data_IF_122043322273
#
_entry.id   IF_122043322273
#
_cell.length_a   1.000
_cell.length_b   1.000
_cell.length_c   1.000
_cell.angle_alpha   90.00
_cell.angle_beta   90.00
_cell.angle_gamma   90.00
#
_symmetry.space_group_name_H-M   'P 1'
#
loop_
_entity.id
_entity.type
_entity.pdbx_description
1 polymer ?
#
# COMPACT_ATOMS: atom_id res chain seq x y z
N UNK A 1 -36.97 6.66 29.77
CA UNK A 1 -36.76 5.78 29.62
C UNK A 1 -36.01 5.44 28.17
N UNK A 2 -36.07 6.34 27.07
CA UNK A 2 -35.70 6.12 25.65
C UNK A 2 -33.97 6.45 26.14
N UNK A 3 -33.55 7.37 26.84
CA UNK A 3 -32.43 7.78 27.17
C UNK A 3 -31.39 6.31 27.58
N UNK A 4 -31.77 5.80 28.65
CA UNK A 4 -30.99 4.81 28.60
C UNK A 4 -31.50 3.60 27.69
N UNK A 5 -31.65 3.25 27.38
CA UNK A 5 -32.00 2.82 26.02
C UNK A 5 -30.88 2.65 25.24
N UNK A 6 -30.91 3.93 24.86
CA UNK A 6 -29.97 4.75 23.82
C UNK A 6 -28.62 4.41 24.29
N UNK A 7 -28.32 5.03 25.40
CA UNK A 7 -27.00 4.80 26.20
C UNK A 7 -26.47 3.61 26.05
N UNK A 8 -27.61 2.12 26.39
CA UNK A 8 -27.23 1.14 26.46
C UNK A 8 -26.87 0.63 24.89
N UNK A 9 -27.32 0.86 24.11
CA UNK A 9 -27.10 0.37 22.52
C UNK A 9 -26.33 1.17 22.19
N UNK A 10 -25.18 2.37 22.58
CA UNK A 10 -24.49 3.10 21.98
C UNK A 10 -23.32 1.86 22.77
N UNK A 11 -23.72 1.96 24.40
CA UNK A 11 -22.52 1.05 24.81
C UNK A 11 -21.57 -0.33 24.48
N UNK A 12 -23.41 -0.99 23.95
CA UNK A 12 -23.46 -2.41 23.44
C UNK A 12 -22.34 -2.51 22.06
N UNK A 13 -22.61 -1.30 21.00
CA UNK A 13 -21.84 -0.47 19.94
C UNK A 13 -20.58 -0.83 20.17
N UNK A 14 -20.35 0.42 20.72
CA UNK A 14 -19.17 0.37 21.42
C UNK A 14 -18.13 -0.48 21.92
N UNK A 15 -18.66 -1.53 22.98
CA UNK A 15 -18.36 -2.57 23.90
C UNK A 15 -18.45 -4.04 22.32
N UNK A 16 -18.91 -3.71 21.45
CA UNK A 16 -18.55 -4.37 20.33
C UNK A 16 -17.14 -4.17 19.13
N UNK A 17 -17.55 -2.69 18.98
CA UNK A 17 -16.08 -2.47 17.98
C UNK A 17 -15.03 -1.93 18.74
N UNK A 18 -15.28 -1.31 19.97
CA UNK A 18 -13.37 -1.85 21.07
C UNK A 18 -13.17 -3.10 21.71
N UNK A 19 -13.47 -4.09 20.52
CA UNK A 19 -13.15 -5.65 20.94
C UNK A 19 -12.05 -5.71 19.90
N UNK A 20 -10.72 -4.69 19.93
CA UNK A 20 -9.79 -4.94 18.92
C UNK A 20 -8.95 -5.97 19.35
N UNK A 21 -9.62 -7.15 20.53
CA UNK A 21 -9.21 -8.66 20.08
C UNK A 21 -9.72 -9.48 18.65
N UNK A 22 -10.85 -9.28 18.56
CA UNK A 22 -11.35 -9.29 16.91
C UNK A 22 -10.62 -9.62 15.78
N UNK A 23 -9.18 -8.12 15.98
CA UNK A 23 -8.20 -7.94 14.60
C UNK A 23 -6.83 -8.65 15.27
N UNK A 24 -6.61 -8.73 16.79
CA UNK A 24 -5.76 -9.27 16.67
C UNK A 24 -5.13 -10.82 16.27
N UNK A 25 -5.98 -11.70 15.88
CA UNK A 25 -5.89 -12.71 15.18
C UNK A 25 -5.06 -12.85 13.31
N UNK A 26 -5.44 -11.78 13.37
CA UNK A 26 -5.14 -11.41 11.71
C UNK A 26 -3.85 -10.58 11.94
N UNK A 27 -3.47 -9.87 13.06
CA UNK A 27 -2.19 -9.41 13.20
C UNK A 27 -0.99 -9.78 13.40
N UNK A 28 -1.33 -11.25 14.40
CA UNK A 28 -0.37 -12.12 15.11
C UNK A 28 0.08 -12.60 14.28
N UNK A 29 1.06 -12.84 13.24
CA UNK A 29 2.02 -13.55 12.42
C UNK A 29 3.53 -13.51 12.76
N UNK A 30 4.02 -14.53 12.19
CA UNK A 30 5.93 -14.48 12.36
C UNK A 30 6.46 -13.68 11.55
N UNK A 31 7.20 -12.69 11.23
CA UNK A 31 7.82 -12.23 9.96
C UNK A 31 8.11 -13.23 8.89
N UNK A 32 8.54 -14.41 9.80
CA UNK A 32 9.59 -15.55 8.87
C UNK A 32 8.66 -16.07 7.86
N UNK A 33 6.98 -16.35 8.25
CA UNK A 33 5.81 -16.63 7.45
C UNK A 33 5.84 -15.44 6.07
N UNK A 34 5.35 -14.40 7.03
CA UNK A 34 5.67 -12.76 5.69
C UNK A 34 5.67 -13.10 4.78
N UNK A 35 7.97 -13.71 5.29
CA UNK A 35 8.19 -13.42 4.06
C UNK A 35 8.11 -14.79 2.85
N UNK A 36 7.88 -15.87 3.62
CA UNK A 36 7.59 -16.93 2.72
C UNK A 36 6.58 -16.67 1.91
N UNK A 37 5.31 -16.00 2.45
CA UNK A 37 3.90 -15.76 1.77
C UNK A 37 4.73 -14.44 0.76
N UNK A 38 5.12 -13.35 0.97
CA UNK A 38 5.73 -12.73 0.20
C UNK A 38 6.04 -13.61 -1.67
N UNK A 39 7.40 -14.22 -1.19
CA UNK A 39 7.58 -14.83 -1.97
C UNK A 39 6.86 -16.02 -2.78
N UNK A 40 5.73 -16.35 -2.17
CA UNK A 40 4.36 -17.06 -2.86
C UNK A 40 3.47 -16.52 -3.51
N UNK A 41 3.41 -15.32 -3.81
CA UNK A 41 2.87 -13.78 -4.14
C UNK A 41 3.57 -13.87 -5.53
N UNK A 42 4.38 -13.52 -5.51
CA UNK A 42 4.88 -13.56 -6.98
C UNK A 42 5.07 -14.95 -8.02
N UNK A 43 4.67 -16.16 -7.05
CA UNK A 43 4.97 -17.34 -8.36
C UNK A 43 3.28 -18.14 -8.46
N UNK A 44 2.94 -18.25 -9.39
CA UNK A 44 1.66 -18.51 -9.77
C UNK A 44 1.82 -20.36 -9.65
N UNK A 45 0.87 -21.03 -8.39
CA UNK A 45 1.06 -22.30 -7.99
C UNK A 45 0.01 -22.67 -9.18
N UNK A 46 0.50 -24.00 -9.78
CA UNK A 46 -0.05 -24.03 -10.94
C UNK A 46 -1.72 -25.71 -10.30
N UNK A 47 -1.77 -25.40 -9.53
CA UNK A 47 -3.18 -25.93 -9.00
C UNK A 47 -4.80 -25.01 -9.45
N UNK A 48 -5.17 -25.47 -10.46
CA UNK A 48 -6.38 -24.80 -10.55
C UNK A 48 -7.43 -25.69 -10.62
N UNK A 49 -7.13 -26.77 -10.10
CA UNK A 49 -8.56 -28.31 -9.54
C UNK A 49 -8.55 -28.41 -8.17
N UNK A 50 -7.62 -27.80 -7.25
CA UNK A 50 -7.87 -27.52 -6.11
C UNK A 50 -7.46 -25.80 -5.25
N UNK A 51 -8.69 -25.56 -4.65
CA UNK A 51 -8.82 -24.61 -4.05
C UNK A 51 -7.95 -23.80 -3.14
N UNK A 52 -7.22 -22.80 -3.80
CA UNK A 52 -5.32 -22.56 -3.41
C UNK A 52 -6.00 -21.92 -1.87
N UNK A 53 -5.10 -22.33 -1.03
CA UNK A 53 -4.78 -21.52 0.63
C UNK A 53 -4.58 -19.72 0.21
N UNK A 54 -5.44 -19.58 0.66
CA UNK A 54 -5.30 -17.89 0.85
C UNK A 54 -5.20 -17.40 2.28
N UNK A 55 -3.94 -17.16 2.40
CA UNK A 55 -3.55 -16.53 3.84
C UNK A 55 -4.48 -15.25 4.29
N UNK A 56 -4.72 -15.27 5.74
CA UNK A 56 -6.42 -14.69 5.87
C UNK A 56 -5.93 -13.65 7.19
N UNK A 57 -4.40 -13.54 7.07
CA UNK A 57 -3.88 -12.12 7.77
C UNK A 57 -3.59 -10.86 7.04
N UNK A 58 -3.88 -9.73 8.02
CA UNK A 58 -3.52 -8.68 7.15
C UNK A 58 -2.41 -7.64 7.62
N UNK A 59 -1.93 -8.12 8.67
CA UNK A 59 -0.77 -7.62 8.87
C UNK A 59 0.83 -7.37 7.78
N UNK A 60 1.06 -8.39 6.79
CA UNK A 60 1.71 -8.39 6.01
C UNK A 60 1.17 -6.98 4.62
N UNK A 61 -0.34 -7.73 4.32
CA UNK A 61 -0.67 -6.72 3.71
C UNK A 61 -0.53 -5.13 3.57
N UNK A 62 -0.78 -4.92 5.07
CA UNK A 62 -0.57 -3.50 5.89
C UNK A 62 0.81 -3.04 5.69
N UNK A 63 1.59 -4.04 6.15
CA UNK A 63 3.08 -3.59 6.01
C UNK A 63 3.61 -3.32 4.74
N UNK A 64 3.48 -3.78 3.27
CA UNK A 64 3.00 -3.84 2.17
C UNK A 64 2.64 -1.92 1.40
N UNK A 65 1.53 -2.09 1.87
CA UNK A 65 0.91 -0.86 1.80
C UNK A 65 1.57 0.48 2.48
N UNK A 66 1.75 0.69 3.21
CA UNK A 66 2.82 1.59 3.92
C UNK A 66 4.30 1.58 3.15
N UNK A 67 5.06 0.18 2.83
CA UNK A 67 5.65 0.13 1.72
C UNK A 67 5.62 1.04 0.43
N UNK A 68 4.38 0.48 0.00
CA UNK A 68 4.48 1.05 -1.19
C UNK A 68 4.38 2.94 -1.37
N UNK A 69 3.58 3.04 -0.11
CA UNK A 69 3.47 4.87 0.24
C UNK A 69 4.58 5.34 0.72
N UNK A 70 5.90 4.36 1.16
CA UNK A 70 7.31 5.67 1.61
C UNK A 70 8.12 5.13 0.14
N UNK A 71 7.90 4.31 -0.92
CA UNK A 71 8.61 4.38 -2.32
C UNK A 71 7.43 5.61 -2.84
N UNK A 72 6.57 5.32 -2.66
CA UNK A 72 5.72 6.90 -3.72
C UNK A 72 6.44 8.35 -2.80
N UNK A 73 6.62 8.28 -2.10
CA UNK A 73 7.30 9.89 -1.00
C UNK A 73 8.66 9.66 -1.64
N UNK A 74 9.57 8.15 -1.68
CA UNK A 74 10.89 8.33 -1.71
C UNK A 74 10.71 8.95 -3.70
N UNK A 75 10.14 8.29 -4.40
CA UNK A 75 9.96 8.82 -6.07
C UNK A 75 9.79 10.56 -5.80
N UNK A 76 8.81 10.71 -5.52
CA UNK A 76 8.60 12.70 -5.31
C UNK A 76 9.71 13.28 -4.86
N UNK A 77 10.35 12.75 -3.62
CA UNK A 77 11.58 13.55 -3.49
C UNK A 77 12.91 13.30 -4.37
N UNK A 78 12.67 12.53 -5.46
CA UNK A 78 14.28 12.30 -6.24
C UNK A 78 13.22 13.03 -7.54
N UNK A 79 12.26 13.94 -7.65
CA UNK A 79 12.00 14.55 -8.92
C UNK A 79 11.79 16.15 -8.47
N UNK A 80 12.45 16.47 -7.35
CA UNK A 80 13.02 17.82 -7.62
C UNK A 80 11.15 18.84 -7.57
N UNK A 81 10.28 18.26 -6.93
CA UNK A 81 9.01 18.96 -6.82
C UNK A 81 9.33 19.52 -5.50
N UNK A 82 9.45 21.40 -4.93
CA UNK A 82 9.38 21.90 -3.86
C UNK A 82 8.11 21.78 -3.29
N UNK A 83 7.55 20.56 -2.60
CA UNK A 83 6.45 20.56 -1.84
C UNK A 83 6.17 21.10 -0.53
N UNK A 84 5.26 21.43 0.30
CA UNK A 84 4.73 21.26 1.76
C UNK A 84 4.69 19.68 2.42
N UNK A 85 5.21 18.82 2.97
CA UNK A 85 5.75 17.50 2.87
C UNK A 85 4.23 16.87 3.95
N UNK A 86 3.36 17.70 4.25
CA UNK A 86 1.80 17.16 4.92
C UNK A 86 1.28 16.57 4.07
N UNK A 87 0.67 17.52 2.80
CA UNK A 87 -0.19 17.16 2.06
C UNK A 87 0.20 16.05 0.96
N UNK A 88 1.63 15.82 0.76
CA UNK A 88 2.36 14.92 0.00
C UNK A 88 1.92 13.25 0.51
N UNK A 89 2.06 13.54 1.82
CA UNK A 89 2.20 12.17 2.78
C UNK A 89 0.32 11.83 2.87
N UNK A 90 -0.50 12.55 2.97
CA UNK A 90 -1.68 12.54 2.80
C UNK A 90 -2.63 12.07 1.66
N UNK A 91 -2.13 12.33 0.06
CA UNK A 91 -1.84 11.92 -1.02
C UNK A 91 -1.82 10.54 -1.02
N UNK A 92 -0.50 10.22 -0.87
CA UNK A 92 -0.29 9.15 -1.03
C UNK A 92 -0.71 7.69 -0.22
N UNK A 93 -0.35 8.30 1.05
CA UNK A 93 -1.58 7.34 1.89
C UNK A 93 -2.85 7.29 1.52
N UNK A 94 -3.67 7.86 1.22
CA UNK A 94 -5.02 8.21 0.69
C UNK A 94 -5.39 7.16 -0.40
N UNK A 95 -4.66 7.27 -1.35
CA UNK A 95 -4.06 6.49 -2.85
C UNK A 95 -3.92 5.41 -2.81
N UNK A 96 -3.00 4.83 -2.13
CA UNK A 96 -2.49 3.31 -1.68
C UNK A 96 -3.38 2.53 -1.04
N UNK A 97 -3.56 3.17 0.10
CA UNK A 97 -4.95 2.62 1.09
C UNK A 97 -6.52 3.04 0.78
N UNK A 98 -6.51 4.04 -0.28
CA UNK A 98 -7.92 3.71 -1.04
C UNK A 98 -7.77 2.87 -2.22
N UNK A 99 -7.03 2.74 -3.03
CA UNK A 99 -6.96 1.65 -3.63
C UNK A 99 -7.20 -0.06 -2.93
N UNK A 100 -6.18 0.10 -1.94
CA UNK A 100 -5.98 -1.32 -1.58
C UNK A 100 -7.83 -2.13 -0.46
N UNK A 101 -8.47 -0.83 0.24
CA UNK A 101 -9.90 -1.03 0.55
C UNK A 101 -10.61 -0.74 -0.48
N UNK A 102 -10.42 -0.29 -1.17
CA UNK A 102 -11.58 0.08 -2.99
C UNK A 102 -11.82 -0.94 -3.65
N UNK A 103 -10.36 -1.04 -4.03
CA UNK A 103 -10.34 -2.22 -5.53
C UNK A 103 -10.57 -3.50 -4.59
N UNK A 104 -10.48 -3.90 -3.12
CA UNK A 104 -10.92 -5.08 -2.78
C UNK A 104 -12.05 -5.05 -2.29
N UNK A 105 -12.81 -4.15 -2.09
CA UNK A 105 -14.80 -4.47 -1.81
C UNK A 105 -15.18 -4.31 -2.83
N UNK A 106 -14.93 -3.67 -4.04
CA UNK A 106 -15.10 -3.81 -5.37
C UNK A 106 -15.11 -5.38 -5.88
N UNK A 107 -14.15 -5.41 -5.67
CA UNK A 107 -13.89 -7.23 -6.33
C UNK A 107 -14.79 -8.00 -5.57
N UNK A 108 -14.14 -7.73 -4.28
CA UNK A 108 -15.29 -8.54 -3.44
C UNK A 108 -16.56 -8.83 -3.78
N UNK A 109 -17.60 -7.01 -4.31
CA UNK A 109 -18.42 -7.32 -4.48
C UNK A 109 -18.51 -7.70 -5.84
N UNK A 110 -18.34 -7.72 -6.94
CA UNK A 110 -18.29 -8.50 -7.83
C UNK A 110 -18.42 -10.13 -7.88
N UNK A 111 -16.99 -10.88 -6.46
CA UNK A 111 -17.29 -12.08 -6.61
C UNK A 111 -18.32 -12.24 -5.98
N UNK A 112 -19.24 -11.74 -5.05
CA UNK A 112 -20.43 -12.37 -4.39
C UNK A 112 -21.53 -12.17 -5.71
N UNK A 113 -21.61 -11.09 -6.63
CA UNK A 113 -22.27 -11.12 -7.80
C UNK A 113 -22.12 -12.60 -8.94
N UNK A 114 -20.96 -13.12 -8.97
CA UNK A 114 -20.00 -13.99 -9.86
C UNK A 114 -20.17 -15.67 -8.71
N UNK A 115 -20.88 -15.76 -7.65
CA UNK A 115 -20.93 -16.59 -6.81
C UNK A 115 -19.39 -16.91 -6.51
N UNK A 116 -18.61 -16.47 -6.71
CA UNK A 116 -17.16 -17.14 -6.00
C UNK A 116 -17.19 -16.88 -4.52
N UNK A 117 -16.61 -18.66 -4.15
CA UNK A 117 -16.20 -18.73 -2.40
C UNK A 117 -14.66 -17.86 -2.03
N UNK A 118 -14.69 -16.44 -1.59
CA UNK A 118 -14.01 -16.08 -0.86
C UNK A 118 -14.28 -14.81 -0.24
N UNK A 119 -14.04 -14.94 1.13
CA UNK A 119 -13.87 -13.92 1.79
C UNK A 119 -13.42 -12.83 1.86
N UNK A 120 -14.12 -11.49 2.67
CA UNK A 120 -13.95 -10.17 2.31
C UNK A 120 -11.83 -10.25 2.71
N UNK A 121 -11.97 -10.31 4.06
CA UNK A 121 -10.43 -10.70 4.47
C UNK A 121 -9.19 -11.35 3.55
N UNK A 122 -9.74 -12.90 3.05
CA UNK A 122 -8.74 -12.99 1.92
C UNK A 122 -9.00 -12.10 0.70
N UNK A 123 -9.59 -11.61 0.35
CA UNK A 123 -9.54 -10.57 -0.51
C UNK A 123 -8.61 -9.61 -0.38
N UNK A 124 -8.90 -8.98 0.34
CA UNK A 124 -7.62 -7.40 1.23
C UNK A 124 -6.40 -8.33 1.33
N UNK A 125 -6.02 -9.79 1.77
CA UNK A 125 -5.01 -10.43 2.06
C UNK A 125 -4.53 -10.40 0.34
N UNK A 126 -5.39 -11.37 -0.40
CA UNK A 126 -5.05 -11.52 -1.81
C UNK A 126 -4.17 -10.49 -2.65
N UNK A 127 -4.91 -9.23 -2.08
CA UNK A 127 -4.78 -7.70 -3.43
C UNK A 127 -3.07 -7.21 -2.33
N UNK A 128 -2.99 -6.89 -1.41
CA UNK A 128 -2.27 -6.07 -0.91
C UNK A 128 -1.00 -7.16 -0.83
N UNK A 129 -0.66 -8.77 -0.93
CA UNK A 129 0.04 -9.29 -0.94
C UNK A 129 0.55 -9.25 -2.46
N UNK A 130 -0.17 -9.16 -3.29
CA UNK A 130 -0.26 -8.55 -5.40
C UNK A 130 0.88 -7.08 -4.83
N UNK A 131 0.35 -6.41 -3.90
CA UNK A 131 1.30 -4.90 -4.28
C UNK A 131 3.06 -4.81 -3.99
N UNK A 132 3.55 -6.34 -3.57
CA UNK A 132 4.67 -6.18 -3.31
C UNK A 132 5.26 -6.43 -4.95
N UNK A 133 4.23 -7.16 -6.03
CA UNK A 133 5.12 -6.72 -7.17
C UNK A 133 4.83 -5.15 -7.72
N UNK A 134 4.30 -4.45 -7.13
CA UNK A 134 4.14 -3.20 -7.68
C UNK A 134 5.32 -2.22 -6.62
N UNK A 135 5.33 -2.77 -5.77
CA UNK A 135 6.87 -2.42 -4.67
C UNK A 135 7.79 -2.21 -5.34
N UNK A 136 8.16 -3.26 -5.69
CA UNK A 136 9.74 -4.13 -6.45
C UNK A 136 9.53 -3.29 -8.02
N UNK A 137 8.44 -2.69 -8.71
CA UNK A 137 8.85 -2.77 -9.98
C UNK A 137 8.77 -1.11 -9.98
N UNK A 138 7.94 -0.44 -9.22
CA UNK A 138 8.38 1.10 -8.72
C UNK A 138 9.83 1.54 -8.40
N UNK A 139 10.01 0.86 -7.15
CA UNK A 139 11.44 0.72 -6.52
C UNK A 139 12.93 0.84 -7.18
N UNK A 140 12.66 -0.19 -8.40
CA UNK A 140 13.50 -0.17 -9.37
C UNK A 140 13.65 1.01 -10.36
N UNK A 141 12.08 1.69 -10.96
CA UNK A 141 12.17 2.45 -12.13
C UNK A 141 12.71 3.35 -11.84
N UNK A 142 12.33 3.94 -10.12
CA UNK A 142 12.33 5.34 -10.04
C UNK A 142 13.74 5.35 -9.51
N UNK A 143 14.73 3.86 -9.47
CA UNK A 143 16.45 4.30 -8.99
C UNK A 143 16.79 4.76 -10.39
N UNK A 144 16.59 3.85 -11.48
CA UNK A 144 16.81 3.56 -13.14
C UNK A 144 16.76 4.58 -14.03
N UNK A 145 15.42 5.15 -13.58
CA UNK A 145 14.88 6.47 -14.73
C UNK A 145 14.96 6.04 -15.98
N UNK A 146 14.73 5.04 -16.89
CA UNK A 146 14.63 4.00 -17.86
C UNK A 146 12.91 3.46 -18.52
N UNK A 147 12.66 4.90 -18.85
CA UNK A 147 10.92 4.14 -19.12
C UNK A 147 10.68 2.85 -20.12
N UNK A 148 11.70 2.70 -20.75
CA UNK A 148 11.59 0.68 -21.36
C UNK A 148 11.89 -0.16 -20.27
N UNK A 149 12.34 -0.33 -19.20
CA UNK A 149 12.44 -1.12 -18.01
C UNK A 149 11.52 -0.95 -17.36
N UNK A 150 10.69 0.35 -17.21
CA UNK A 150 9.04 0.06 -16.45
C UNK A 150 8.23 -0.59 -17.04
N UNK A 151 8.08 -1.06 -18.10
CA UNK A 151 7.34 -1.73 -19.03
C UNK A 151 7.44 -3.28 -19.02
N UNK A 152 8.66 -3.38 -18.89
CA UNK A 152 9.94 -4.71 -18.60
C UNK A 152 8.87 -5.36 -17.22
N UNK A 153 9.83 -4.71 -16.26
CA UNK A 153 8.91 -4.91 -14.85
C UNK A 153 7.58 -4.59 -14.63
N UNK A 154 7.25 -3.94 -15.30
CA UNK A 154 5.28 -4.19 -14.99
C UNK A 154 4.81 -5.38 -15.40
N UNK A 155 5.13 -5.71 -17.10
CA UNK A 155 4.52 -6.80 -17.51
C UNK A 155 5.49 -8.06 -16.92
N UNK A 156 6.55 -7.94 -16.33
CA UNK A 156 6.88 -9.24 -15.82
C UNK A 156 6.35 -9.00 -14.52
N UNK A 157 7.23 -8.26 -13.34
CA UNK A 157 6.61 -8.27 -11.94
C UNK A 157 5.29 -8.34 -11.59
N UNK A 158 4.84 -7.22 -12.13
CA UNK A 158 3.05 -6.72 -11.79
C UNK A 158 2.44 -7.81 -12.53
N UNK A 159 2.72 -8.30 -13.74
CA UNK A 159 2.10 -9.66 -14.82
C UNK A 159 1.74 -10.86 -13.55
N UNK A 160 3.02 -10.74 -13.56
CA UNK A 160 3.04 -12.20 -12.24
C UNK A 160 2.57 -12.11 -11.05
N UNK A 161 2.20 -11.27 -10.72
CA UNK A 161 1.84 -11.36 -9.78
C UNK A 161 0.02 -11.17 -9.59
N UNK A 162 -0.25 -10.03 -10.70
CA UNK A 162 -1.58 -10.43 -11.22
C UNK A 162 -2.11 -11.42 -12.01
N UNK A 163 -1.15 -12.69 -12.46
CA UNK A 163 -1.60 -13.89 -12.45
C UNK A 163 -1.83 -14.73 -11.81
N UNK A 164 -1.17 -14.92 -10.16
CA UNK A 164 -1.31 -15.40 -9.21
C UNK A 164 -2.54 -15.06 -8.79
N UNK A 165 -2.66 -13.54 -8.85
CA UNK A 165 -4.39 -13.64 -8.45
C UNK A 165 -5.41 -13.90 -9.05
N UNK A 166 -5.05 -13.96 -10.10
CA UNK A 166 -5.94 -14.79 -11.11
C UNK A 166 -6.12 -16.51 -10.85
N UNK A 167 -5.41 -17.00 -11.17
CA UNK A 167 -4.88 -18.16 -10.83
C UNK A 167 -6.01 -18.87 -9.61
N UNK A 168 -6.05 -18.01 -8.30
CA UNK A 168 -6.32 -18.29 -7.11
C UNK A 168 -8.19 -17.57 -7.53
N UNK A 169 -8.49 -16.71 -8.22
CA UNK A 169 -9.90 -16.38 -8.42
C UNK A 169 -10.38 -17.33 -9.33
N UNK A 170 -9.83 -18.24 -10.22
CA UNK A 170 -10.23 -19.27 -11.09
C UNK A 170 -10.85 -20.64 -10.76
N UNK A 171 -9.75 -20.62 -9.59
CA UNK A 171 -9.87 -21.87 -8.90
C UNK A 171 -11.18 -21.81 -7.89
N UNK A 172 -11.90 -20.72 -7.46
CA UNK A 172 -12.54 -20.62 -6.69
C UNK A 172 -14.09 -20.19 -7.31
N UNK A 173 -14.24 -19.86 -8.79
CA UNK A 173 -15.52 -19.41 -9.20
C UNK A 173 -15.91 -20.76 -10.12
N UNK A 174 -17.03 -20.90 -10.61
CA UNK A 174 -17.54 -21.96 -10.90
C UNK A 174 -17.16 -21.86 -12.46
N UNK A 175 -18.44 -20.88 -12.56
CA UNK A 175 -18.49 -20.18 -14.33
C UNK A 175 -18.03 -19.66 -15.16
N UNK A 176 -17.99 -20.06 -16.52
CA UNK A 176 -16.58 -19.41 -17.08
C UNK A 176 -16.73 -18.54 -17.73
N UNK A 177 -18.13 -17.72 -17.62
CA UNK A 177 -18.02 -16.04 -18.12
C UNK A 177 -17.59 -15.50 -16.94
N UNK A 178 -18.48 -15.98 -15.62
CA UNK A 178 -18.01 -15.28 -14.50
C UNK A 178 -16.62 -15.35 -14.27
N UNK A 179 -15.80 -16.42 -14.26
CA UNK A 179 -14.15 -16.18 -14.20
C UNK A 179 -13.61 -15.15 -15.11
N UNK A 180 -14.24 -14.79 -16.18
CA UNK A 180 -13.62 -14.38 -17.43
C UNK A 180 -13.71 -12.80 -16.68
N UNK A 181 -15.21 -12.49 -16.13
CA UNK A 181 -15.54 -10.75 -15.79
C UNK A 181 -14.78 -10.70 -14.97
N UNK A 182 -14.52 -11.65 -13.59
CA UNK A 182 -13.68 -11.73 -12.38
C UNK A 182 -12.77 -11.29 -12.71
N UNK A 183 -11.96 -12.52 -13.02
CA UNK A 183 -10.31 -12.32 -13.55
C UNK A 183 -9.89 -10.76 -14.31
N UNK A 184 -10.73 -10.85 -15.43
CA UNK A 184 -10.34 -9.65 -16.18
C UNK A 184 -10.64 -8.32 -15.24
N UNK A 185 -11.88 -7.89 -14.59
CA UNK A 185 -11.59 -6.48 -14.02
C UNK A 185 -10.44 -6.92 -12.92
N UNK A 186 -10.22 -7.92 -11.95
CA UNK A 186 -8.98 -7.86 -11.42
C UNK A 186 -7.79 -7.63 -11.81
N UNK A 187 -7.41 -8.09 -13.03
CA UNK A 187 -6.26 -8.14 -13.75
C UNK A 187 -6.23 -6.70 -14.07
N UNK A 188 -7.33 -6.10 -15.13
CA UNK A 188 -7.37 -4.99 -15.81
C UNK A 188 -6.61 -3.47 -14.31
N UNK A 189 -7.35 -3.79 -13.18
CA UNK A 189 -7.39 -2.50 -12.53
C UNK A 189 -6.08 -2.46 -11.61
N UNK A 190 -5.48 -3.95 -11.82
CA UNK A 190 -3.96 -4.20 -10.71
C UNK A 190 -3.21 -3.37 -11.53
N UNK A 191 -2.70 -3.89 -12.92
CA UNK A 191 -2.19 -3.50 -13.88
C UNK A 191 -2.08 -1.92 -14.51
N UNK A 192 -3.58 -1.54 -14.20
CA UNK A 192 -3.74 -0.16 -14.52
C UNK A 192 -3.19 0.77 -13.14
N UNK A 193 -3.31 0.17 -12.03
CA UNK A 193 -3.19 0.84 -10.81
C UNK A 193 -1.47 1.23 -10.50
N UNK A 194 -0.36 -0.23 -11.46
CA UNK A 194 1.07 0.09 -11.21
C UNK A 194 1.29 1.38 -12.79
N UNK A 195 0.59 1.42 -13.23
CA UNK A 195 0.22 2.37 -14.35
C UNK A 195 0.42 3.93 -14.01
N UNK A 196 -0.96 3.79 -13.64
CA UNK A 196 -1.06 5.03 -12.65
C UNK A 196 -0.50 5.84 -11.49
N UNK A 197 0.00 4.65 -10.82
CA UNK A 197 0.91 5.06 -9.77
C UNK A 197 2.35 5.44 -10.26
N UNK A 198 2.97 5.39 -11.61
CA UNK A 198 3.86 6.08 -12.47
C UNK A 198 3.93 6.83 -13.06
N UNK A 199 2.35 6.93 -13.81
CA UNK A 199 2.77 8.31 -14.64
C UNK A 199 1.91 9.28 -14.32
N UNK A 200 0.48 8.80 -14.09
CA UNK A 200 -0.78 10.06 -13.45
C UNK A 200 -0.16 10.11 -11.70
N UNK A 201 0.20 9.46 -11.60
CA UNK A 201 0.18 10.24 -9.61
C UNK A 201 0.97 11.32 -9.76
N UNK A 202 2.29 11.67 -10.21
CA UNK A 202 3.10 12.90 -10.31
C UNK A 202 2.02 13.54 -10.53
N UNK A 203 1.76 13.93 -11.82
CA UNK A 203 0.77 15.25 -12.51
C UNK A 203 -0.73 15.24 -11.43
N UNK A 204 -1.33 14.18 -10.70
CA UNK A 204 -2.33 14.84 -9.82
C UNK A 204 -1.83 15.63 -8.81
N UNK A 205 -1.03 14.69 -8.26
CA UNK A 205 -0.42 15.74 -6.84
C UNK A 205 0.26 16.90 -7.25
N UNK A 206 1.02 17.09 -8.63
CA UNK A 206 1.07 18.35 -9.10
C UNK A 206 0.00 19.32 -8.90
N UNK A 207 -1.26 18.93 -9.57
CA UNK A 207 -2.50 19.89 -9.80
C UNK A 207 -3.29 19.98 -8.86
N UNK A 208 -2.90 18.85 -7.97
CA UNK A 208 -3.71 19.37 -6.35
C UNK A 208 -2.99 20.38 -5.33
N UNK A 209 -1.93 20.36 -5.73
CA UNK A 209 -0.64 21.63 -5.01
C UNK A 209 -1.23 22.64 -5.57
N UNK A 210 -1.03 22.89 -6.54
CA UNK A 210 -0.81 24.13 -7.73
C UNK A 210 -2.94 24.32 -7.23
N UNK A 211 -3.69 24.02 -6.95
CA UNK A 211 -4.55 24.28 -6.74
C UNK A 211 -5.20 24.63 -4.97
N UNK A 212 -4.74 23.92 -4.27
CA UNK A 212 -4.30 24.31 -2.84
C UNK A 212 -3.47 26.24 -2.45
N UNK A 213 -2.02 26.34 -3.64
CA UNK A 213 -1.64 26.93 -3.40
C UNK A 213 -2.03 28.71 -3.59
N UNK A 214 -2.75 28.47 -4.20
CA UNK A 214 -3.92 29.67 -5.14
C UNK A 214 -2.85 30.68 -5.62
N UNK A 215 -2.98 31.78 -6.18
CA UNK A 215 -2.36 32.78 -7.00
C UNK A 215 -1.54 33.86 -6.32
N UNK A 216 -1.79 33.60 -4.73
CA UNK A 216 -1.66 34.61 -3.83
C UNK A 216 -1.56 34.42 -2.44
N UNK A 217 0.13 33.45 -2.82
CA UNK A 217 0.80 33.47 -1.04
C UNK A 217 2.63 33.68 -1.52
N UNK A 218 3.19 34.50 -0.96
CA UNK A 218 4.70 34.58 -1.12
C UNK A 218 5.85 33.49 -0.98
N UNK A 219 6.56 33.19 -1.50
CA UNK A 219 7.26 31.81 -1.26
C UNK A 219 7.72 31.37 0.09
N UNK A 220 7.34 30.65 0.52
CA UNK A 220 7.59 29.81 1.51
C UNK A 220 8.70 29.81 2.79
N UNK A 221 9.15 30.85 2.99
CA UNK A 221 10.29 31.26 3.64
C UNK A 221 10.86 29.62 4.73
N UNK A 222 11.56 29.00 4.58
CA UNK A 222 11.74 27.97 5.79
C UNK A 222 12.59 28.73 6.94
N UNK A 223 11.19 27.91 7.96
CA UNK A 223 11.82 28.12 8.76
C UNK A 223 12.71 26.86 9.59
N UNK A 224 13.95 26.85 9.54
CA UNK A 224 14.66 26.44 10.30
C UNK A 224 14.42 26.14 11.18
N UNK A 225 14.33 24.40 11.36
CA UNK A 225 14.37 24.38 12.55
C UNK A 225 15.15 24.38 13.77
N UNK A 226 15.36 25.50 14.78
CA UNK A 226 16.07 25.88 15.65
C UNK A 226 16.39 24.77 16.57
N UNK A 227 17.32 23.63 15.67
CA UNK A 227 18.42 22.88 16.10
C UNK A 227 19.61 23.70 16.93
N UNK A 228 19.80 23.86 17.93
CA UNK A 228 20.65 24.18 18.36
C UNK A 228 22.44 24.46 17.63
N UNK A 229 22.87 24.80 17.02
CA UNK A 229 23.61 24.59 16.09
C UNK A 229 25.02 24.21 17.35
N UNK A 230 25.55 23.19 17.58
CA UNK A 230 26.57 22.70 18.68
C UNK A 230 27.70 23.76 18.17
N UNK A 231 28.21 24.46 18.31
CA UNK A 231 29.24 25.29 18.06
C UNK A 231 30.84 23.71 17.55
N UNK A 232 30.89 23.72 16.34
CA UNK A 232 32.38 22.89 16.41
C UNK A 232 33.49 23.18 17.14
N UNK A 233 33.16 24.29 18.10
CA UNK A 233 34.31 23.96 18.93
C UNK A 233 34.05 23.02 20.17
N UNK A 234 32.82 22.74 20.43
CA UNK A 234 32.68 22.03 21.69
C UNK A 234 33.32 20.44 21.28
N UNK A 235 33.44 20.22 19.93
CA UNK A 235 33.61 19.01 19.53
C UNK A 235 34.87 19.15 19.36
N UNK A 236 36.07 19.81 18.97
CA UNK A 236 37.46 19.93 19.09
C UNK A 236 37.56 20.11 20.50
N UNK A 237 36.69 20.51 21.45
CA UNK A 237 38.00 20.52 22.72
C UNK A 237 37.43 19.21 23.89
N UNK A 238 36.20 18.40 23.09
CA UNK A 238 35.95 16.90 23.36
C UNK A 238 37.12 16.13 23.16
N UNK A 239 37.27 16.44 21.67
CA UNK A 239 38.52 15.53 21.18
C UNK A 239 39.79 15.62 21.66
N UNK A 240 40.20 17.35 21.88
CA UNK A 240 41.70 17.51 22.41
C UNK A 240 41.38 16.49 23.79
N UNK A 241 40.73 16.64 24.85
CA UNK A 241 40.60 16.09 25.90
C UNK A 241 40.94 14.99 25.98
N UNK A 242 39.90 14.01 25.28
CA UNK A 242 40.11 12.64 25.11
C UNK A 242 41.64 12.13 24.78
N UNK A 243 41.93 12.53 23.68
CA UNK A 243 43.53 12.45 23.47
C UNK A 243 44.55 12.76 24.33
N UNK A 244 44.60 13.91 25.12
CA UNK A 244 45.28 13.93 26.33
C UNK A 244 45.31 13.11 27.60
N UNK A 245 44.34 12.00 27.50
CA UNK A 245 44.28 11.02 28.47
C UNK A 245 44.27 9.67 28.06
N UNK A 246 45.30 9.50 26.94
CA UNK A 246 45.96 8.53 26.19
C UNK A 246 46.91 8.40 25.85
#
# INVERSE_FOLDING_TARGET
QMWQAGKRQASRAFSLYANIDILRPYFDVEPVQVRARLLESMIPVKMINFPQKIAGELYGPLMLVFTLVAILLHGMKTSDTIIREGTLMGTAIGTCFGYWLGVSSFIYFLAYLCNAQITMVQMLSLLGYGLFGHCITLFVTYNIHFHSLFYVFWLGVGGLSTLRMVAVLVSRTVGHTQRLILCGTLAALHMLFLLYLHFAYHKVVEGILDTLEGPNMPPFQRVARDIPVVPNAVLNTTAKAIALTL
#
